data_IF_578481958782
#
_entry.id   IF_578481958782
#
_cell.length_a   1.000
_cell.length_b   1.000
_cell.length_c   1.000
_cell.angle_alpha   90.00
_cell.angle_beta   90.00
_cell.angle_gamma   90.00
#
_symmetry.space_group_name_H-M   'P 1'
#
loop_
_entity.id
_entity.type
_entity.pdbx_description
1 polymer ?
#
# COMPACT_ATOMS: atom_id res chain seq x y z
N UNK A 1 -14.12 0.20 -14.43
CA UNK A 1 -15.11 0.32 -13.68
C UNK A 1 -14.70 1.07 -12.19
N UNK A 2 -14.71 2.46 -11.91
CA UNK A 2 -13.98 2.42 -10.66
C UNK A 2 -15.20 2.10 -9.52
N UNK A 3 -14.30 1.59 -8.46
CA UNK A 3 -14.79 0.86 -7.37
C UNK A 3 -14.78 1.62 -5.78
N UNK A 4 -15.69 1.75 -5.40
CA UNK A 4 -15.87 2.54 -3.79
C UNK A 4 -15.35 1.29 -2.87
N UNK A 5 -13.96 1.95 -1.89
CA UNK A 5 -13.72 1.11 -1.04
C UNK A 5 -13.65 1.76 0.50
N UNK A 6 -13.89 1.12 1.40
CA UNK A 6 -13.62 1.94 2.59
C UNK A 6 -12.19 1.83 2.85
N UNK A 7 -12.02 2.63 3.49
CA UNK A 7 -10.57 3.36 3.97
C UNK A 7 -10.67 3.23 5.03
N UNK A 8 -10.81 2.97 6.24
CA UNK A 8 -10.68 2.79 7.53
C UNK A 8 -10.89 1.09 7.47
N UNK A 9 -11.83 0.06 6.78
CA UNK A 9 -10.95 -1.31 5.96
C UNK A 9 -9.50 -1.30 5.68
N UNK A 10 -9.27 -0.84 5.01
CA UNK A 10 -7.84 -0.44 4.25
C UNK A 10 -6.76 -0.15 5.44
N UNK A 11 -6.93 0.88 6.02
CA UNK A 11 -6.12 1.31 7.12
C UNK A 11 -6.43 0.35 8.27
N UNK A 12 -7.17 -0.23 8.80
CA UNK A 12 -6.98 -1.05 9.71
C UNK A 12 -6.28 -2.82 9.24
N UNK A 13 -6.56 -3.31 8.61
CA UNK A 13 -5.75 -4.28 8.21
C UNK A 13 -4.62 -4.14 7.31
N UNK A 14 -4.07 -2.84 6.89
CA UNK A 14 -2.94 -2.07 6.79
C UNK A 14 -1.86 -2.50 8.22
N UNK A 15 -2.97 -1.82 8.98
CA UNK A 15 -1.42 -1.13 10.63
C UNK A 15 -1.70 -3.02 11.44
N UNK A 16 -2.34 -4.18 10.78
CA UNK A 16 -2.01 -5.52 11.60
C UNK A 16 -0.42 -5.74 11.94
N UNK A 17 0.07 -6.07 12.93
CA UNK A 17 0.97 -6.46 13.21
C UNK A 17 1.67 -7.89 12.89
N UNK A 18 2.81 -7.64 12.32
CA UNK A 18 2.94 -8.74 10.97
C UNK A 18 4.03 -9.24 11.86
N UNK A 19 4.89 -8.60 12.73
CA UNK A 19 6.41 -8.82 13.11
C UNK A 19 6.59 -8.44 14.25
N UNK A 20 6.81 -8.52 15.86
CA UNK A 20 6.86 -7.90 16.98
C UNK A 20 6.21 -6.41 16.95
N UNK A 21 7.31 -5.44 16.25
CA UNK A 21 6.57 -4.13 16.21
C UNK A 21 6.42 -3.84 14.71
N UNK A 22 6.58 -4.68 13.89
CA UNK A 22 6.35 -3.90 12.36
C UNK A 22 5.03 -4.23 12.04
N UNK A 23 4.30 -3.35 11.26
CA UNK A 23 3.25 -3.70 10.77
C UNK A 23 3.00 -4.30 9.20
N UNK A 24 2.14 -4.78 8.58
CA UNK A 24 2.13 -5.38 7.11
C UNK A 24 1.82 -4.21 6.35
N UNK A 25 1.49 -3.03 6.55
CA UNK A 25 2.06 -1.77 5.74
C UNK A 25 3.64 -1.38 5.41
N UNK A 26 4.68 -1.05 6.98
CA UNK A 26 5.45 -1.42 7.16
C UNK A 26 6.23 -2.08 6.44
N UNK A 27 6.04 -3.51 6.87
CA UNK A 27 7.00 -4.30 6.05
C UNK A 27 6.89 -3.61 4.38
N UNK A 28 5.68 -3.69 3.72
CA UNK A 28 5.62 -3.38 2.80
C UNK A 28 6.18 -2.49 2.00
N UNK A 29 6.52 -1.53 2.84
CA UNK A 29 6.99 0.03 2.55
C UNK A 29 8.37 -0.73 2.20
N UNK A 30 9.03 -1.00 3.23
CA UNK A 30 10.89 -1.42 3.42
C UNK A 30 11.05 -2.27 2.05
N UNK A 31 10.29 -3.12 1.69
CA UNK A 31 10.66 -3.65 0.58
C UNK A 31 10.52 -3.00 -0.58
N UNK A 32 9.65 -1.97 -0.94
CA UNK A 32 9.57 -1.29 -2.35
C UNK A 32 10.33 0.01 -2.06
N UNK A 33 10.95 0.34 -0.74
CA UNK A 33 12.08 0.78 -0.75
C UNK A 33 13.17 0.74 -0.98
N UNK A 34 13.42 -0.53 -0.67
CA UNK A 34 15.00 -1.42 -1.37
C UNK A 34 15.16 -1.19 -2.73
N UNK A 35 13.83 -1.65 -3.48
CA UNK A 35 13.80 -1.67 -4.94
C UNK A 35 13.62 -0.49 -5.92
N UNK A 36 12.89 0.11 -5.38
CA UNK A 36 12.83 1.90 -5.93
C UNK A 36 12.93 2.89 -5.02
N UNK A 37 13.95 3.05 -4.71
CA UNK A 37 14.34 4.32 -3.85
C UNK A 37 13.88 5.61 -4.25
N UNK A 38 14.02 5.57 -5.54
CA UNK A 38 13.16 7.49 -5.83
C UNK A 38 11.87 7.29 -5.87
N UNK A 39 11.39 6.20 -6.04
CA UNK A 39 10.04 6.50 -5.63
C UNK A 39 9.05 6.54 -4.33
N UNK A 40 9.44 5.57 -3.48
CA UNK A 40 9.39 5.42 -1.62
C UNK A 40 10.39 6.12 -1.21
N UNK A 41 11.48 6.42 -1.17
CA UNK A 41 12.86 7.27 -0.54
C UNK A 41 13.69 6.08 0.22
N UNK A 42 14.33 6.14 0.50
CA UNK A 42 15.40 5.40 1.19
C UNK A 42 14.89 4.86 2.67
N UNK A 43 15.35 3.44 3.06
CA UNK A 43 14.93 2.88 4.51
C UNK A 43 16.25 3.81 5.16
N UNK A 44 15.40 4.35 6.19
CA UNK A 44 16.04 5.32 7.46
C UNK A 44 15.32 5.11 8.93
N UNK A 45 15.62 5.00 9.39
CA UNK A 45 14.83 4.56 11.23
C UNK A 45 14.66 3.33 11.64
N UNK A 46 14.29 3.57 13.06
CA UNK A 46 13.69 2.06 13.35
C UNK A 46 12.06 1.79 12.64
N UNK A 47 11.66 0.71 13.00
CA UNK A 47 10.33 -0.15 12.65
C UNK A 47 9.27 0.75 13.02
N UNK A 48 9.12 1.60 13.65
CA UNK A 48 8.15 2.41 14.38
C UNK A 48 8.17 3.73 13.30
N UNK A 49 9.42 4.43 12.44
CA UNK A 49 9.52 5.04 12.23
C UNK A 49 8.77 4.40 10.66
N UNK A 50 9.59 3.69 10.32
CA UNK A 50 9.08 2.95 8.35
C UNK A 50 7.19 2.47 8.89
N UNK A 51 6.96 2.23 10.08
CA UNK A 51 5.41 2.09 9.96
C UNK A 51 4.66 3.28 10.24
N UNK A 52 5.46 4.48 10.54
CA UNK A 52 4.74 5.61 10.44
C UNK A 52 4.29 6.38 8.96
N UNK A 53 6.05 6.33 8.95
CA UNK A 53 5.84 6.33 7.16
C UNK A 53 5.30 5.41 6.14
N UNK A 54 5.17 4.61 6.02
CA UNK A 54 3.87 3.88 5.66
C UNK A 54 2.61 3.97 5.62
N UNK A 55 1.94 4.37 6.70
CA UNK A 55 0.68 4.94 7.12
C UNK A 55 0.98 6.65 6.29
N UNK A 56 1.82 7.19 6.28
CA UNK A 56 1.28 8.15 5.38
C UNK A 56 1.24 8.10 3.32
N UNK A 57 2.42 7.36 3.07
CA UNK A 57 2.23 6.94 1.98
C UNK A 57 0.67 6.31 1.60
N UNK A 58 0.34 4.88 2.80
CA UNK A 58 -1.02 4.89 2.48
C UNK A 58 -2.04 5.72 2.56
N UNK A 59 -1.95 6.73 3.32
CA UNK A 59 -3.32 8.04 3.49
C UNK A 59 -3.21 8.86 2.04
N UNK A 60 -1.74 9.24 1.84
CA UNK A 60 -1.42 10.06 0.77
C UNK A 60 -2.25 9.39 -0.69
N UNK A 61 -1.94 7.79 -0.68
CA UNK A 61 -2.41 7.40 -1.60
C UNK A 61 -3.74 6.93 -1.81
N UNK A 62 -4.56 6.78 -0.54
CA UNK A 62 -6.36 6.47 -0.21
C UNK A 62 -6.89 7.82 -0.83
N UNK A 63 -6.02 9.40 0.07
CA UNK A 63 -6.78 10.39 -0.76
C UNK A 63 -6.50 11.15 -1.98
N UNK A 64 -5.69 10.92 -2.43
CA UNK A 64 -5.01 11.23 -3.53
C UNK A 64 -6.20 10.81 -4.86
N UNK A 65 -5.47 11.63 -6.21
CA UNK A 65 -6.49 11.36 -7.52
C UNK A 65 -6.24 10.31 -7.83
N UNK A 66 -7.70 9.79 -8.21
CA UNK A 66 -7.33 9.09 -9.12
C UNK A 66 -8.55 7.61 -8.41
N UNK A 67 -8.82 6.21 -8.90
CA UNK A 67 -9.91 5.49 -8.51
C UNK A 67 -9.36 4.10 -8.15
N UNK A 68 -9.61 3.13 -7.43
CA UNK A 68 -9.72 2.08 -7.71
C UNK A 68 -9.93 1.18 -8.57
N UNK A 69 -9.13 -0.23 -9.55
CA UNK A 69 -9.99 -0.78 -10.31
C UNK A 69 -9.56 -2.13 -10.01
N UNK A 70 -10.59 -2.54 -10.46
CA UNK A 70 -10.48 -3.80 -10.85
C UNK A 70 -9.07 -4.61 -11.82
N UNK A 71 -8.07 -5.23 -11.13
CA UNK A 71 -7.44 -5.61 -11.86
C UNK A 71 -7.16 -7.40 -11.74
N UNK A 72 -6.90 -8.07 -12.90
CA UNK A 72 -6.71 -9.57 -12.94
C UNK A 72 -4.91 -9.78 -13.42
N UNK A 73 -4.47 -9.86 -11.88
CA UNK A 73 -3.10 -10.94 -12.38
C UNK A 73 -2.85 -11.98 -13.23
N UNK A 74 -1.63 -12.24 -13.71
CA UNK A 74 -1.64 -13.34 -14.67
C UNK A 74 -1.69 -14.80 -14.40
N UNK A 75 -2.09 -14.80 -13.33
CA UNK A 75 -2.48 -16.13 -12.62
C UNK A 75 -3.83 -16.19 -12.04
N UNK A 76 -4.56 -15.41 -12.62
CA UNK A 76 -6.57 -15.41 -12.80
C UNK A 76 -6.88 -14.50 -11.47
N UNK A 77 -5.67 -14.49 -10.38
CA UNK A 77 -6.69 -13.37 -9.23
C UNK A 77 -6.60 -12.31 -9.48
N UNK A 78 -7.57 -11.87 -8.46
CA UNK A 78 -8.32 -10.24 -9.33
C UNK A 78 -8.01 -9.57 -7.85
N UNK A 79 -7.64 -7.85 -7.84
CA UNK A 79 -7.25 -7.23 -7.02
C UNK A 79 -8.13 -5.96 -7.27
N UNK A 80 -7.62 -5.20 -6.42
CA UNK A 80 -8.08 -3.42 -6.66
C UNK A 80 -7.03 -2.96 -6.37
N UNK A 81 -6.82 -1.94 -7.33
CA UNK A 81 -5.14 -0.93 -7.26
C UNK A 81 -5.72 0.28 -7.63
N UNK A 82 -4.57 0.98 -6.82
CA UNK A 82 -4.88 2.63 -6.99
C UNK A 82 -3.54 2.96 -7.44
N UNK A 83 -3.14 3.66 -8.49
CA UNK A 83 -1.83 4.42 -8.67
C UNK A 83 -1.94 5.67 -8.95
N UNK A 84 -1.49 7.04 -8.15
CA UNK A 84 -0.63 8.03 -8.23
C UNK A 84 0.11 8.20 -9.43
N UNK A 85 0.19 9.61 -9.88
CA UNK A 85 0.49 10.08 -10.89
C UNK A 85 2.61 10.06 -10.61
N UNK A 86 3.12 9.90 -9.72
CA UNK A 86 4.09 9.99 -8.88
C UNK A 86 4.85 8.28 -8.96
N UNK A 87 4.00 7.56 -9.89
CA UNK A 87 4.20 6.19 -9.47
C UNK A 87 4.34 4.89 -8.03
N UNK A 88 3.85 6.07 -7.39
CA UNK A 88 3.28 5.04 -6.03
C UNK A 88 2.16 4.52 -6.11
N UNK A 89 1.50 3.43 -5.41
CA UNK A 89 0.14 2.81 -5.52
C UNK A 89 -0.17 2.09 -4.42
N UNK A 90 -1.29 1.27 -4.36
CA UNK A 90 -1.36 0.76 -3.65
C UNK A 90 -2.42 -0.86 -4.14
N UNK A 91 -1.88 -2.04 -3.81
CA UNK A 91 -3.04 -3.18 -4.09
C UNK A 91 -3.60 -3.71 -2.78
N UNK A 92 -5.06 -3.93 -3.03
CA UNK A 92 -5.90 -4.64 -1.98
C UNK A 92 -6.53 -5.82 -2.70
N UNK A 93 -6.59 -6.59 -1.67
CA UNK A 93 -7.37 -8.01 -2.41
C UNK A 93 -9.22 -7.71 -2.39
N UNK A 94 -9.94 -8.04 -3.06
CA UNK A 94 -10.92 -7.96 -3.36
C UNK A 94 -12.34 -7.61 -2.35
N UNK A 95 -12.15 -8.12 -1.14
CA UNK A 95 -12.52 -7.61 0.12
C UNK A 95 -12.04 -6.32 0.81
N UNK A 96 -11.54 -5.57 0.17
CA UNK A 96 -11.05 -4.05 0.60
C UNK A 96 -9.99 -4.07 1.29
N UNK A 97 -9.35 -4.91 1.96
CA UNK A 97 -8.21 -5.44 2.50
C UNK A 97 -7.09 -5.22 2.23
N UNK A 98 -5.82 -4.39 2.90
CA UNK A 98 -4.84 -4.07 2.26
C UNK A 98 -3.98 -5.60 1.93
N UNK A 99 -3.08 -5.31 0.78
CA UNK A 99 -2.46 -5.92 0.36
C UNK A 99 -0.97 -6.14 -0.04
N UNK A 100 -0.64 -4.86 -0.11
CA UNK A 100 0.39 -4.29 -0.15
C UNK A 100 0.38 -2.87 -1.15
N UNK A 101 1.75 -2.20 -1.36
CA UNK A 101 2.10 -1.10 -2.26
C UNK A 101 2.69 -2.13 -3.41
N UNK A 102 2.45 -0.97 -4.62
CA UNK A 102 2.48 -1.57 -6.09
C UNK A 102 3.56 -0.43 -6.14
N UNK A 103 4.34 -0.46 -7.37
CA UNK A 103 5.23 0.56 -8.20
C UNK A 103 5.10 0.35 -9.47
N UNK A 104 5.25 1.61 -10.03
CA UNK A 104 5.22 1.44 -11.97
C UNK A 104 6.39 2.18 -12.67
#
# INVERSE_FOLDING_TARGET
>A
MSVTVNNQSVITSANRIYAETETEVGHSLAKHMSRKPDIWGKPKGNTDVLNQRANQHLQDILNGEGNFQVVQSGNGVTFLEKTLSDGRGIRLNMDGTFKGFIDK
#
